data_IF_143235717674
#
_entry.id   IF_143235717674
#
_cell.length_a   1.000
_cell.length_b   1.000
_cell.length_c   1.000
_cell.angle_alpha   90.00
_cell.angle_beta   90.00
_cell.angle_gamma   90.00
#
_symmetry.space_group_name_H-M   'P 1'
#
loop_
_entity.id
_entity.type
_entity.pdbx_description
1 polymer ?
#
# COMPACT_ATOMS: atom_id res chain seq x y z
N UNK A 1 -10.69 -15.69 -0.12
CA UNK A 1 -9.59 -16.31 1.10
C UNK A 1 -9.07 -14.86 0.83
N UNK A 2 -8.27 -14.80 1.84
CA UNK A 2 -7.13 -13.13 2.08
C UNK A 2 -5.80 -13.54 1.75
N UNK A 3 -5.02 -12.87 1.06
CA UNK A 3 -3.97 -12.83 0.82
C UNK A 3 -2.53 -11.68 1.25
N UNK A 4 -1.56 -11.66 1.60
CA UNK A 4 -0.57 -11.05 2.30
C UNK A 4 -0.36 -10.55 0.93
N UNK A 5 -0.22 -9.01 0.98
CA UNK A 5 0.60 -8.09 -0.05
C UNK A 5 1.50 -7.26 0.36
N UNK A 6 2.57 -7.19 0.00
CA UNK A 6 3.56 -6.06 -0.15
C UNK A 6 3.31 -4.74 -0.61
N UNK A 7 3.18 -3.44 -0.63
CA UNK A 7 2.96 -2.53 -1.16
C UNK A 7 3.79 -1.23 -1.06
N UNK A 8 5.05 -1.17 -2.08
CA UNK A 8 5.32 -0.29 -1.95
C UNK A 8 4.50 1.10 -2.14
N UNK A 9 5.16 2.23 -1.90
CA UNK A 9 4.40 3.77 -2.07
C UNK A 9 5.81 4.62 -2.16
N UNK A 10 5.29 5.68 -2.93
CA UNK A 10 5.91 6.71 -2.44
C UNK A 10 5.13 8.19 -2.52
N UNK A 11 4.99 8.82 -1.41
CA UNK A 11 4.30 10.37 -1.08
C UNK A 11 5.08 11.12 -1.45
N UNK A 12 4.84 12.07 -1.75
CA UNK A 12 5.64 13.76 -1.88
C UNK A 12 5.76 14.31 -0.55
N UNK A 13 6.66 14.54 -0.19
CA UNK A 13 7.60 15.28 1.25
C UNK A 13 7.96 14.13 3.05
N UNK A 14 7.86 13.22 2.26
CA UNK A 14 7.92 11.63 2.94
C UNK A 14 8.53 10.80 2.52
N UNK A 15 8.42 10.53 1.66
CA UNK A 15 9.60 9.56 0.61
C UNK A 15 8.67 8.29 0.12
N UNK A 16 9.62 6.86 0.64
CA UNK A 16 9.35 5.63 0.24
C UNK A 16 8.31 5.16 1.24
N UNK A 17 7.36 4.20 1.30
CA UNK A 17 6.43 3.94 2.31
C UNK A 17 6.54 2.24 1.97
N UNK A 18 6.83 1.00 2.31
CA UNK A 18 6.12 0.08 2.62
C UNK A 18 4.64 -0.74 3.40
N UNK A 19 3.96 -1.34 2.96
CA UNK A 19 2.71 -1.36 3.45
C UNK A 19 2.85 -2.84 3.37
N UNK A 20 2.38 -3.65 4.71
CA UNK A 20 1.81 -5.42 4.35
C UNK A 20 0.63 -5.03 4.83
N UNK A 21 -0.36 -5.39 3.65
CA UNK A 21 -1.51 -5.52 4.22
C UNK A 21 -2.38 -7.13 3.73
N UNK A 22 -3.44 -7.51 4.09
CA UNK A 22 -4.49 -8.53 3.71
C UNK A 22 -5.38 -8.35 3.25
N UNK A 23 -5.38 -8.64 2.25
CA UNK A 23 -6.71 -8.31 0.82
C UNK A 23 -6.70 -9.47 0.05
N UNK A 24 -8.15 -9.66 -0.48
CA UNK A 24 -8.58 -10.37 -1.84
C UNK A 24 -7.23 -10.48 -3.37
N UNK A 25 -7.15 -9.09 -3.41
CA UNK A 25 -6.24 -8.94 -4.85
C UNK A 25 -5.22 -8.10 -4.45
N UNK A 26 -4.41 -7.57 -5.75
CA UNK A 26 -3.56 -6.69 -5.96
C UNK A 26 -4.20 -5.17 -5.72
N UNK A 27 -5.20 -5.22 -6.64
CA UNK A 27 -6.22 -3.57 -6.63
C UNK A 27 -6.53 -3.03 -5.40
N UNK A 28 -7.28 -4.42 -4.53
CA UNK A 28 -7.78 -4.24 -2.93
C UNK A 28 -6.76 -3.67 -1.95
N UNK A 29 -5.31 -4.91 -2.18
CA UNK A 29 -4.20 -4.06 -1.43
C UNK A 29 -4.04 -2.85 -1.79
N UNK A 30 -3.59 -1.95 -2.85
CA UNK A 30 -3.45 -1.35 -3.16
C UNK A 30 -4.23 0.12 -2.50
N UNK A 31 -5.67 -0.58 -2.41
CA UNK A 31 -6.68 0.73 -2.32
C UNK A 31 -6.31 0.70 -0.85
N UNK A 32 -6.45 -0.05 0.14
CA UNK A 32 -6.13 -0.56 1.72
C UNK A 32 -5.05 0.73 2.08
N UNK A 33 -3.73 -0.09 1.52
CA UNK A 33 -2.13 0.55 1.63
C UNK A 33 -2.35 2.45 1.07
N UNK A 34 -3.03 2.68 0.56
CA UNK A 34 -3.28 4.04 0.02
C UNK A 34 -4.27 4.71 1.06
N UNK A 35 -5.68 4.26 1.77
CA UNK A 35 -6.11 4.31 2.72
C UNK A 35 -5.58 4.66 3.92
N UNK A 36 -4.49 3.83 4.42
CA UNK A 36 -3.98 3.50 5.58
C UNK A 36 -2.73 4.59 5.91
N UNK A 37 -1.81 5.13 4.82
CA UNK A 37 -1.09 5.53 4.32
C UNK A 37 -1.48 7.35 4.57
N UNK A 38 -2.87 7.40 3.88
CA UNK A 38 -3.69 9.04 4.20
C UNK A 38 -4.34 9.54 5.49
N UNK A 39 -4.44 8.18 6.15
CA UNK A 39 -4.66 8.30 7.77
C UNK A 39 -3.10 8.69 8.49
N UNK A 40 -2.44 7.94 8.28
CA UNK A 40 -0.64 8.00 9.27
C UNK A 40 -0.24 9.41 8.74
N UNK A 41 -0.40 9.76 7.47
CA UNK A 41 0.52 10.67 7.17
C UNK A 41 -0.46 12.13 7.12
N UNK A 42 -1.50 11.97 7.33
CA UNK A 42 -2.58 13.18 6.40
C UNK A 42 -1.93 13.75 6.25
N UNK A 43 -2.09 13.17 4.60
CA UNK A 43 -1.93 13.34 3.40
C UNK A 43 -2.97 13.19 2.37
N UNK A 44 -2.78 13.42 1.33
CA UNK A 44 -3.92 13.23 0.38
C UNK A 44 -3.86 12.17 -0.70
N UNK A 45 -4.79 11.46 -1.07
CA UNK A 45 -4.51 10.33 -2.22
C UNK A 45 -3.33 10.57 -3.21
N UNK A 46 -3.90 12.22 -3.92
CA UNK A 46 -2.88 12.91 -5.20
C UNK A 46 -1.39 12.89 -4.36
N UNK A 47 -1.00 13.13 -3.40
CA UNK A 47 0.36 12.84 -3.00
C UNK A 47 1.03 11.66 -2.82
N UNK A 48 -0.18 10.50 -3.64
CA UNK A 48 0.61 8.96 -3.56
C UNK A 48 0.88 8.35 -4.77
N UNK A 49 1.99 7.71 -5.13
CA UNK A 49 2.31 6.60 -5.96
C UNK A 49 2.30 5.43 -6.05
N UNK A 50 1.52 4.52 -6.27
CA UNK A 50 2.18 3.09 -6.12
C UNK A 50 3.20 2.76 -6.93
N UNK A 51 3.97 1.87 -6.39
CA UNK A 51 5.79 1.68 -6.61
C UNK A 51 5.42 0.25 -7.28
N UNK A 52 4.44 -0.64 -6.48
CA UNK A 52 4.94 -1.76 -6.51
C UNK A 52 3.80 -2.56 -5.62
N UNK A 53 2.90 -3.44 -6.19
CA UNK A 53 2.04 -4.31 -5.08
C UNK A 53 2.45 -6.00 -5.57
N UNK A 54 2.77 -6.73 -4.72
CA UNK A 54 3.28 -7.66 -4.92
C UNK A 54 2.89 -8.76 -3.56
N UNK A 55 2.36 -9.33 -4.01
CA UNK A 55 2.02 -11.22 -3.21
C UNK A 55 2.87 -11.68 -2.19
N UNK A 56 3.28 -11.52 -1.04
CA UNK A 56 3.77 -12.31 -0.40
C UNK A 56 3.38 -14.09 -0.18
N UNK A 57 4.65 -14.57 -0.71
CA UNK A 57 4.40 -16.08 -0.72
C UNK A 57 5.14 -16.91 0.57
N UNK A 58 4.49 -17.75 1.12
CA UNK A 58 4.71 -18.12 2.58
C UNK A 58 5.22 -19.99 1.49
N UNK A 59 6.18 -20.40 1.96
CA UNK A 59 7.05 -21.86 1.50
C UNK A 59 6.69 -22.54 3.15
#
# INVERSE_FOLDING_TARGET
MMFLFEVELEVILFGKETKYVHAYDKSDAELIAIQETIKELNCSKEDISTILVKKVNHN
#
